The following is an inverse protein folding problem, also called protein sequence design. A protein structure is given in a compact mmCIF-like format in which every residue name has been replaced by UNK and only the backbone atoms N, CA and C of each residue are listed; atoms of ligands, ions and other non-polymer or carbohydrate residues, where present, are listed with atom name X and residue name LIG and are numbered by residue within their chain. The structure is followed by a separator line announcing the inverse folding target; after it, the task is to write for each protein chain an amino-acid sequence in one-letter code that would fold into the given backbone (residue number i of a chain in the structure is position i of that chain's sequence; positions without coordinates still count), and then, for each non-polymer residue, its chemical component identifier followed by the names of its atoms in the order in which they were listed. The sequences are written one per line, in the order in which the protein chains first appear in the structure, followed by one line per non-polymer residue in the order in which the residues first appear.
data_IF_883317881607
#
_entry.id   IF_883317881607
#
_cell.length_a   1.000
_cell.length_b   1.000
_cell.length_c   1.000
_cell.angle_alpha   90.00
_cell.angle_beta   90.00
_cell.angle_gamma   90.00
#
_symmetry.space_group_name_H-M   'P 1'
#
loop_
_entity.id
_entity.type
_entity.pdbx_description
1 polymer ?
#
# COMPACT_ATOMS: atom_id res chain seq x y z
N UNK A 1 5.18 12.35 23.85
CA UNK A 1 4.04 11.43 23.11
C UNK A 1 5.13 11.38 21.73
N UNK A 2 4.59 9.85 21.92
CA UNK A 2 5.49 9.72 20.03
C UNK A 2 3.90 9.34 19.55
N UNK A 3 3.45 10.63 18.70
CA UNK A 3 2.19 10.48 17.51
C UNK A 3 2.90 9.15 16.89
N UNK A 4 2.10 7.87 17.13
CA UNK A 4 2.27 6.83 15.38
C UNK A 4 1.53 7.50 14.54
N UNK A 5 1.86 8.83 14.17
CA UNK A 5 1.58 8.91 12.86
C UNK A 5 2.05 8.52 11.78
N UNK A 6 0.79 7.45 10.99
CA UNK A 6 1.25 7.22 9.88
C UNK A 6 1.81 7.87 8.99
N UNK A 7 2.31 7.83 8.19
CA UNK A 7 3.22 8.22 7.51
C UNK A 7 2.44 9.00 6.11
N UNK A 8 2.55 9.55 6.13
CA UNK A 8 1.28 10.73 4.82
C UNK A 8 1.54 10.17 3.90
N UNK A 9 2.91 9.37 3.48
CA UNK A 9 2.54 8.78 1.85
C UNK A 9 1.82 7.69 2.08
N UNK A 10 1.88 6.49 3.22
CA UNK A 10 1.11 5.13 3.37
C UNK A 10 -0.24 5.86 3.31
N UNK A 11 -1.14 6.85 3.65
CA UNK A 11 -2.37 7.67 3.52
C UNK A 11 -2.64 7.71 1.80
N UNK A 12 -1.63 9.05 1.59
CA UNK A 12 -1.88 8.85 0.39
C UNK A 12 -2.18 7.86 -1.04
N UNK A 13 -1.21 6.69 -0.40
CA UNK A 13 -1.32 5.83 -1.22
C UNK A 13 -2.44 4.62 -0.66
N UNK A 14 -3.20 4.92 0.11
CA UNK A 14 -4.28 3.72 0.31
C UNK A 14 -5.63 4.51 0.25
N UNK A 15 -5.26 6.03 -0.37
CA UNK A 15 -6.50 6.63 -0.92
C UNK A 15 -6.07 6.63 -3.01
N UNK A 16 -5.02 6.53 -2.83
CA UNK A 16 -5.19 6.02 -4.11
C UNK A 16 -5.75 4.35 -4.80
N UNK A 17 -5.40 3.92 -3.38
CA UNK A 17 -6.43 2.25 -3.64
C UNK A 17 -7.27 2.48 -3.76
N UNK A 18 -7.79 3.14 -3.36
CA UNK A 18 -9.51 3.25 -3.65
C UNK A 18 -10.16 4.19 -4.56
N UNK A 19 -9.19 4.89 -4.81
CA UNK A 19 -9.49 5.77 -6.22
C UNK A 19 -9.36 4.81 -6.95
N UNK A 20 -8.69 4.19 -7.42
CA UNK A 20 -8.03 3.46 -8.97
C UNK A 20 -7.73 1.69 -8.78
N UNK A 21 -8.88 1.59 -9.67
CA UNK A 21 -9.26 -0.12 -9.80
C UNK A 21 -8.21 -1.19 -10.19
N UNK A 22 -7.27 -0.24 -10.83
CA UNK A 22 -6.31 -0.95 -11.60
C UNK A 22 -5.32 -0.85 -10.45
N UNK A 23 -4.60 0.18 -9.74
CA UNK A 23 -3.77 0.16 -8.93
C UNK A 23 -4.22 -0.65 -7.81
N UNK A 24 -5.52 -0.98 -7.37
CA UNK A 24 -6.27 -1.65 -6.10
C UNK A 24 -6.09 -3.68 -6.83
N UNK A 25 -6.13 -3.59 -8.35
CA UNK A 25 -6.49 -5.13 -8.47
C UNK A 25 -4.74 -5.64 -8.26
N UNK A 26 -3.67 -4.78 -8.61
CA UNK A 26 -2.36 -4.93 -8.59
C UNK A 26 -1.91 -5.33 -7.37
N UNK A 27 -2.45 -4.59 -6.10
CA UNK A 27 -2.18 -4.22 -4.79
C UNK A 27 -2.62 -5.82 -4.30
N UNK A 28 -4.15 -6.15 -4.73
CA UNK A 28 -4.33 -6.91 -4.28
C UNK A 28 -3.78 -8.67 -4.89
N UNK A 29 -3.28 -8.92 -6.21
CA UNK A 29 -2.62 -9.61 -6.71
C UNK A 29 -1.41 -9.45 -6.11
N UNK A 30 -0.60 -8.82 -5.38
CA UNK A 30 0.16 -9.49 -4.16
C UNK A 30 -0.14 -9.81 -3.04
N UNK A 31 -1.01 -10.29 -2.54
CA UNK A 31 -1.48 -10.83 -1.43
C UNK A 31 -1.80 -12.15 -1.74
N UNK A 32 -1.49 -12.88 -3.36
CA UNK A 32 -1.68 -14.15 -3.62
C UNK A 32 0.18 -14.47 -3.80
N UNK A 33 0.85 -13.77 -3.12
CA UNK A 33 2.15 -13.98 -3.67
C UNK A 33 2.66 -14.95 -2.24
N UNK A 34 3.23 -15.36 -2.10
CA UNK A 34 4.22 -15.58 -0.13
C UNK A 34 4.67 -14.64 0.17
N UNK A 35 4.75 -14.38 1.29
CA UNK A 35 5.05 -13.13 2.32
C UNK A 35 6.21 -12.79 1.43
N UNK A 36 7.30 -13.49 1.45
CA UNK A 36 9.24 -13.00 0.86
C UNK A 36 8.88 -13.13 -0.07
N UNK A 37 7.93 -13.49 -1.41
CA UNK A 37 8.13 -12.89 -2.61
C UNK A 37 7.54 -11.31 -2.96
N UNK A 38 6.68 -11.24 -1.79
CA UNK A 38 5.99 -9.83 -1.88
C UNK A 38 6.72 -8.99 -1.54
N UNK A 39 7.63 -9.38 -0.67
CA UNK A 39 8.12 -8.05 -0.03
C UNK A 39 9.31 -7.91 -0.17
N UNK A 40 9.84 -8.97 -1.39
CA UNK A 40 10.88 -8.53 -2.67
C UNK A 40 9.97 -8.03 -3.54
N UNK A 41 9.28 -8.11 -3.83
CA UNK A 41 8.29 -7.27 -4.96
C UNK A 41 8.26 -5.67 -4.74
N UNK A 42 7.79 -5.74 -3.16
CA UNK A 42 7.41 -4.06 -2.78
C UNK A 42 8.75 -3.28 -2.94
N UNK A 43 9.86 -4.41 -2.18
CA UNK A 43 11.41 -3.42 -2.15
C UNK A 43 11.24 -2.86 -3.60
N UNK A 44 11.30 -4.09 -4.54
CA UNK A 44 12.37 -3.93 -5.62
C UNK A 44 11.36 -2.42 -6.53
N UNK A 45 9.94 -2.69 -6.55
CA UNK A 45 9.13 -1.59 -6.71
C UNK A 45 9.56 -0.13 -6.28
N UNK A 46 9.81 0.03 -4.66
CA UNK A 46 10.39 1.03 -4.43
C UNK A 46 11.67 1.65 -4.95
N UNK A 47 12.73 0.40 -5.37
CA UNK A 47 13.74 0.90 -5.87
C UNK A 47 13.72 1.28 -7.19
N UNK A 48 13.03 0.65 -7.89
CA UNK A 48 12.11 1.51 -9.62
C UNK A 48 12.32 2.86 -9.42
N UNK A 49 11.04 3.23 -8.27
CA UNK A 49 10.64 4.36 -8.22
C UNK A 49 11.76 5.58 -8.19
N UNK A 50 12.49 4.97 -7.00
CA UNK A 50 14.06 5.64 -6.55
C UNK A 50 14.83 6.05 -7.73
N UNK A 51 14.58 5.40 -8.78
CA UNK A 51 15.06 5.81 -9.95
C UNK A 51 14.94 6.25 -10.79
N UNK A 52 13.54 6.19 -10.49
CA UNK A 52 12.06 7.18 -11.63
C UNK A 52 12.52 8.52 -11.10
N UNK A 53 12.68 8.67 -10.24
CA UNK A 53 13.17 9.86 -9.12
C UNK A 53 11.11 10.16 -8.86
N UNK A 54 10.60 9.45 -8.44
CA UNK A 54 9.02 9.84 -8.01
C UNK A 54 9.37 10.07 -7.17
N UNK A 55 7.85 10.30 -6.16
CA UNK A 55 7.95 11.24 -5.17
C UNK A 55 8.51 10.36 -3.91
N UNK A 56 9.16 10.54 -2.78
CA UNK A 56 10.00 10.22 -1.84
C UNK A 56 9.30 9.77 -0.75
N UNK A 57 7.99 10.01 -0.71
CA UNK A 57 7.04 9.82 0.79
C UNK A 57 6.43 8.21 0.26
N UNK A 58 6.08 8.68 -1.41
CA UNK A 58 5.53 7.41 -1.84
C UNK A 58 6.60 6.23 -2.06
N UNK A 59 7.59 6.38 -2.47
CA UNK A 59 8.75 5.32 -2.63
C UNK A 59 8.77 4.87 -0.56
N UNK A 60 9.15 5.44 0.34
CA UNK A 60 8.60 5.18 1.79
C UNK A 60 7.95 4.57 2.08
N UNK A 61 6.56 4.86 1.58
CA UNK A 61 4.98 4.30 1.86
C UNK A 61 5.62 2.66 0.81
N UNK A 62 5.81 2.47 -0.15
CA UNK A 62 5.92 1.48 -0.80
C UNK A 62 6.82 0.51 -0.34
N UNK A 63 7.75 0.54 0.52
CA UNK A 63 9.19 0.09 1.36
C UNK A 63 9.01 -0.14 2.53
N UNK A 64 7.54 0.32 3.44
CA UNK A 64 7.07 0.13 4.80
C UNK A 64 5.99 -0.80 4.74
N UNK A 65 5.28 -0.92 3.19
CA UNK A 65 4.12 -2.24 3.03
C UNK A 65 4.95 -3.57 3.15
N UNK A 66 6.53 -3.50 2.80
CA UNK A 66 7.37 -4.57 2.42
C UNK A 66 7.62 -5.18 4.27
N UNK A 67 7.74 -4.35 5.39
CA UNK A 67 7.39 -4.80 6.76
C UNK A 67 6.71 -5.95 7.05
N UNK A 68 6.93 -6.26 8.17
CA UNK A 68 6.22 -7.24 9.38
C UNK A 68 5.03 -6.80 9.20
N UNK A 69 3.60 -7.27 8.62
CA UNK A 69 2.25 -6.50 9.03
C UNK A 69 1.76 -5.48 8.22
N UNK A 70 2.44 -4.66 8.11
CA UNK A 70 1.98 -3.01 7.72
C UNK A 70 1.29 -3.86 5.96
N UNK A 71 1.56 -4.54 5.23
CA UNK A 71 0.60 -5.08 4.27
C UNK A 71 -1.01 -5.28 4.00
N UNK A 72 -0.80 -6.14 5.38
CA UNK A 72 -2.38 -7.15 6.36
C UNK A 72 -2.79 -5.72 6.54
N UNK A 73 -2.62 -4.59 7.44
CA UNK A 73 -2.85 -3.49 7.35
C UNK A 73 -3.31 -2.57 6.57
N UNK A 74 -2.49 -2.20 5.99
CA UNK A 74 -3.50 -1.70 4.76
C UNK A 74 -4.58 -2.14 3.80
N UNK A 75 -4.16 -3.24 3.96
CA UNK A 75 -4.90 -4.45 3.18
C UNK A 75 -6.61 -4.39 3.68
N UNK A 76 -6.69 -4.55 5.32
CA UNK A 76 -7.55 -4.07 6.08
C UNK A 76 -8.32 -2.90 5.68
N UNK A 77 -7.44 -2.29 5.70
CA UNK A 77 -7.95 -0.30 6.03
C UNK A 77 -8.83 -0.30 4.53
N UNK A 78 -7.88 -0.92 3.44
CA UNK A 78 -8.64 -0.05 1.99
C UNK A 78 -10.01 -1.18 1.97
N UNK A 79 -10.10 -2.39 2.67
CA UNK A 79 -11.18 -3.37 2.24
C UNK A 79 -12.42 -2.33 3.01
N UNK A 80 -11.93 -2.36 4.44
CA UNK A 80 -13.03 -1.49 5.08
C UNK A 80 -14.10 -0.20 4.48
N UNK A 81 -12.36 0.77 4.07
CA UNK A 81 -13.01 1.71 3.10
C UNK A 81 -14.50 1.33 2.21
N UNK A 82 -13.77 0.23 1.29
CA UNK A 82 -14.32 0.19 0.18
C UNK A 82 -16.03 -0.63 0.56
N UNK A 83 -16.05 -1.25 1.42
CA UNK A 83 -17.01 -1.82 2.27
C UNK A 83 -18.07 -0.41 2.80
N UNK A 84 -17.78 0.14 3.64
CA UNK A 84 -18.34 1.44 3.61
C UNK A 84 -18.70 2.64 2.77
N UNK A 85 -18.05 1.99 1.28
CA UNK A 85 -18.36 2.91 0.44
C UNK A 85 -19.39 2.08 -0.75
N UNK A 86 -19.41 0.80 -0.62
CA UNK A 86 -20.74 0.19 -1.17
C UNK A 86 -22.15 0.13 -0.43
N UNK A 87 -22.43 1.25 -0.43
CA UNK A 87 -24.27 0.88 0.94
C UNK A 87 -24.33 -0.38 -0.21
N UNK A 88 -24.92 -1.39 0.80
CA UNK A 88 -26.20 -2.47 0.72
C UNK A 88 -27.34 -1.54 -0.51
N UNK A 89 -27.09 -1.55 -1.85
CA UNK A 89 -28.57 -1.50 -2.76
C UNK A 89 -29.35 -2.98 -2.70
#
# INVERSE_FOLDING_TARGET
MPQSAVPDGLVEFAHALVENAHLRSWFYSLGHLPRTHRNEALLQMARHMRRAKEDPDLISAISLLARPKMYETVLAAVRERLDEASPHT
#
